data_IF_850040921814
#
_entry.id   IF_850040921814
#
_cell.length_a   1.000
_cell.length_b   1.000
_cell.length_c   1.000
_cell.angle_alpha   90.00
_cell.angle_beta   90.00
_cell.angle_gamma   90.00
#
_symmetry.space_group_name_H-M   'P 1'
#
loop_
_entity.id
_entity.type
_entity.pdbx_description
1 polymer ?
#
# COMPACT_ATOMS: atom_id res chain seq x y z
N UNK A 1 -4.36 -5.49 -22.82
CA UNK A 1 -3.26 -5.94 -22.39
C UNK A 1 -2.73 -4.65 -22.73
N UNK A 2 -2.48 -4.11 -23.50
CA UNK A 2 -1.42 -2.92 -24.45
C UNK A 2 -1.15 -2.02 -23.63
N UNK A 3 -2.61 -0.93 -22.58
CA UNK A 3 -2.35 -0.17 -21.88
C UNK A 3 -1.66 -0.66 -20.24
N UNK A 4 -1.47 -1.82 -19.82
CA UNK A 4 -1.25 -2.29 -18.60
C UNK A 4 0.38 -2.39 -19.01
N UNK A 5 1.13 -2.38 -20.01
CA UNK A 5 2.73 -2.59 -20.40
C UNK A 5 2.91 -0.67 -20.88
N UNK A 6 2.06 0.05 -20.80
CA UNK A 6 2.49 1.39 -21.39
C UNK A 6 3.12 1.78 -20.16
N UNK A 7 2.64 1.68 -18.77
CA UNK A 7 3.17 2.48 -17.78
C UNK A 7 4.21 1.92 -16.60
N UNK A 8 5.31 2.32 -17.56
CA UNK A 8 6.73 1.58 -17.57
C UNK A 8 7.08 2.51 -15.32
N UNK A 9 6.30 3.80 -15.02
CA UNK A 9 6.48 4.17 -13.37
C UNK A 9 5.79 3.31 -12.73
N UNK A 10 5.39 2.10 -13.30
CA UNK A 10 4.79 1.19 -11.89
C UNK A 10 6.12 0.37 -11.53
N UNK A 11 6.02 -0.01 -10.21
CA UNK A 11 6.52 -1.12 -9.70
C UNK A 11 6.35 -2.54 -9.88
N UNK A 12 6.79 -3.43 -9.94
CA UNK A 12 6.06 -4.96 -10.43
C UNK A 12 5.01 -5.49 -9.59
N UNK A 13 5.49 -5.10 -8.56
CA UNK A 13 4.33 -5.53 -6.88
C UNK A 13 2.81 -5.20 -7.43
N UNK A 14 3.02 -3.15 -7.91
CA UNK A 14 1.69 -2.71 -8.26
C UNK A 14 1.44 -2.88 -9.29
N UNK A 15 1.68 -3.47 -10.69
CA UNK A 15 1.67 -3.73 -12.11
C UNK A 15 0.78 -5.24 -11.87
N UNK A 16 1.45 -5.66 -11.32
CA UNK A 16 0.46 -7.54 -10.82
C UNK A 16 -0.23 -7.34 -10.23
N UNK A 17 -0.34 -6.72 -9.09
CA UNK A 17 -1.77 -6.32 -8.64
C UNK A 17 -3.01 -5.61 -9.24
N UNK A 18 -2.66 -4.84 -9.73
CA UNK A 18 -3.50 -4.16 -11.03
C UNK A 18 -3.90 -5.52 -12.00
N UNK A 19 -2.93 -5.82 -12.67
CA UNK A 19 -3.49 -7.12 -13.25
C UNK A 19 -4.48 -8.43 -13.16
N UNK A 20 -3.89 -8.72 -11.67
CA UNK A 20 -5.07 -9.84 -10.76
C UNK A 20 -6.02 -9.18 -10.42
N UNK A 21 -6.32 -7.65 -10.36
CA UNK A 21 -7.68 -7.09 -10.30
C UNK A 21 -8.29 -6.96 -11.37
N UNK A 22 -7.51 -7.16 -12.56
CA UNK A 22 -8.64 -6.76 -13.86
C UNK A 22 -9.22 -8.18 -14.31
N UNK A 23 -7.89 -9.45 -14.05
CA UNK A 23 -8.66 -10.73 -14.18
C UNK A 23 -9.56 -11.28 -13.05
N UNK A 24 -9.91 -10.70 -12.17
CA UNK A 24 -10.88 -11.20 -11.12
C UNK A 24 -12.10 -10.34 -11.99
N UNK A 25 -11.79 -8.60 -11.96
CA UNK A 25 -13.62 -7.90 -11.96
C UNK A 25 -13.60 -7.14 -13.37
N UNK A 26 -12.21 -7.35 -14.26
CA UNK A 26 -13.22 -6.54 -15.49
C UNK A 26 -12.87 -7.82 -16.53
N UNK A 27 -12.03 -8.70 -16.98
CA UNK A 27 -11.86 -9.87 -18.20
C UNK A 27 -13.15 -10.89 -18.06
N UNK A 28 -13.94 -11.04 -16.70
CA UNK A 28 -14.54 -12.53 -16.75
C UNK A 28 -15.87 -11.48 -17.48
N UNK A 29 -16.30 -10.30 -16.91
CA UNK A 29 -17.17 -9.80 -17.66
C UNK A 29 -17.74 -8.93 -18.96
N UNK A 30 -16.39 -8.10 -18.89
CA UNK A 30 -16.53 -7.25 -20.53
C UNK A 30 -14.91 -7.87 -21.23
N UNK A 31 -14.11 -8.60 -20.58
CA UNK A 31 -12.69 -8.61 -21.85
C UNK A 31 -13.01 -9.40 -22.26
N UNK A 32 -14.41 -9.97 -23.07
CA UNK A 32 -14.55 -10.59 -24.60
C UNK A 32 -15.20 -9.60 -25.48
N UNK A 33 -15.38 -8.45 -25.30
CA UNK A 33 -16.74 -7.30 -26.06
C UNK A 33 -15.53 -6.32 -26.63
N UNK A 34 -15.55 -6.53 -27.55
CA UNK A 34 -14.79 -5.54 -28.42
C UNK A 34 -14.76 -3.74 -27.85
N UNK A 35 -13.51 -3.19 -28.26
CA UNK A 35 -13.60 -2.15 -27.37
C UNK A 35 -14.20 -0.98 -28.19
N UNK A 36 -14.24 -1.05 -28.98
CA UNK A 36 -15.46 -0.27 -30.25
C UNK A 36 -16.95 -0.19 -29.77
N UNK A 37 -17.35 -1.01 -29.05
CA UNK A 37 -19.00 -1.83 -28.80
C UNK A 37 -18.90 -1.52 -27.35
N UNK A 38 -18.13 -1.09 -26.30
CA UNK A 38 -18.20 -1.15 -25.16
C UNK A 38 -19.00 0.26 -24.49
N UNK A 39 -20.04 0.52 -23.86
CA UNK A 39 -21.08 1.19 -23.70
C UNK A 39 -20.87 1.34 -21.88
N UNK A 40 -21.10 2.23 -21.77
CA UNK A 40 -21.38 2.54 -19.96
C UNK A 40 -22.02 1.71 -19.06
N UNK A 41 -23.24 1.20 -20.28
CA UNK A 41 -23.90 0.44 -19.26
C UNK A 41 -23.41 -1.19 -18.93
N UNK A 42 -22.02 -1.39 -19.38
CA UNK A 42 -21.65 -2.33 -19.95
C UNK A 42 -20.48 -2.29 -18.29
N UNK A 43 -20.16 -1.08 -18.23
CA UNK A 43 -19.34 -0.73 -16.74
C UNK A 43 -20.42 -0.95 -15.83
N UNK A 44 -21.23 -0.02 -15.60
CA UNK A 44 -22.38 -0.12 -14.79
C UNK A 44 -22.80 -1.41 -13.98
N UNK A 45 -23.26 -2.32 -14.89
CA UNK A 45 -23.50 -3.88 -14.32
C UNK A 45 -22.25 -4.56 -13.78
N UNK A 46 -21.17 -3.83 -14.68
CA UNK A 46 -19.92 -4.39 -14.04
C UNK A 46 -19.62 -4.20 -12.29
N UNK A 47 -19.40 -2.83 -12.24
CA UNK A 47 -19.65 -2.20 -11.13
C UNK A 47 -20.62 -2.33 -10.07
N UNK A 48 -22.13 -2.66 -10.31
CA UNK A 48 -22.69 -2.88 -9.78
C UNK A 48 -22.60 -4.17 -8.93
N UNK A 49 -22.49 -5.46 -9.87
CA UNK A 49 -21.78 -6.86 -9.44
C UNK A 49 -20.59 -6.97 -7.98
N UNK A 50 -20.17 -5.47 -8.33
CA UNK A 50 -18.77 -5.48 -7.26
C UNK A 50 -19.43 -4.95 -5.79
N UNK A 51 -20.20 -3.92 -6.25
CA UNK A 51 -20.89 -3.35 -4.93
C UNK A 51 -21.63 -4.37 -4.09
N UNK A 52 -22.75 -5.33 -5.00
CA UNK A 52 -23.48 -5.99 -4.18
C UNK A 52 -23.15 -7.24 -3.58
N UNK A 53 -21.71 -7.64 -3.65
CA UNK A 53 -20.21 -8.14 -2.67
C UNK A 53 -19.90 -7.45 -1.55
N UNK A 54 -20.69 -5.96 -1.66
CA UNK A 54 -20.12 -5.38 -0.80
C UNK A 54 -18.07 -4.39 -0.89
N UNK A 55 -17.78 -4.93 -2.02
CA UNK A 55 -16.25 -4.57 -2.00
C UNK A 55 -16.15 -2.90 -2.50
N UNK A 56 -16.50 -1.89 -2.15
CA UNK A 56 -16.73 -0.77 -2.44
C UNK A 56 -15.74 -0.09 -2.92
N UNK A 57 -14.46 0.21 -1.66
CA UNK A 57 -13.16 0.19 -2.48
C UNK A 57 -12.55 -0.49 -3.92
N UNK A 58 -13.01 -1.86 -4.06
CA UNK A 58 -12.72 -2.21 -5.34
C UNK A 58 -13.60 -1.88 -6.44
N UNK A 59 -14.80 -1.42 -6.55
CA UNK A 59 -15.58 -1.17 -7.43
C UNK A 59 -15.10 0.77 -7.86
N UNK A 60 -14.47 1.16 -6.41
CA UNK A 60 -14.48 2.64 -6.58
C UNK A 60 -13.10 2.51 -7.31
N UNK A 61 -11.99 1.76 -7.35
CA UNK A 61 -10.72 1.63 -8.31
C UNK A 61 -10.52 0.92 -9.27
N UNK A 62 -11.83 0.05 -9.70
CA UNK A 62 -12.37 -0.45 -10.70
C UNK A 62 -12.76 0.38 -11.63
N UNK A 63 -13.48 1.25 -11.39
CA UNK A 63 -13.87 2.24 -11.75
C UNK A 63 -13.02 3.31 -12.38
N UNK A 64 -11.92 3.41 -11.47
CA UNK A 64 -10.68 4.43 -11.94
C UNK A 64 -9.89 4.18 -12.90
N UNK A 65 -9.74 2.50 -13.30
CA UNK A 65 -8.81 1.78 -13.91
C UNK A 65 -9.13 1.72 -15.33
N UNK A 66 -10.62 0.95 -15.50
CA UNK A 66 -12.01 1.46 -15.99
C UNK A 66 -11.90 2.82 -17.53
N UNK A 67 -11.64 3.65 -16.49
CA UNK A 67 -11.50 5.26 -16.59
C UNK A 67 -10.46 5.98 -17.60
N UNK A 68 -9.12 4.89 -17.04
CA UNK A 68 -7.85 5.00 -17.72
C UNK A 68 -7.69 4.35 -18.63
N UNK A 69 -8.48 2.83 -19.07
CA UNK A 69 -7.98 2.17 -19.96
C UNK A 69 -8.84 3.14 -21.55
N UNK A 70 -9.39 2.98 -21.03
CA UNK A 70 -10.95 3.44 -22.21
C UNK A 70 -9.82 5.38 -22.51
N UNK A 71 -9.36 5.90 -21.78
CA UNK A 71 -8.74 7.13 -21.94
C UNK A 71 -7.24 6.51 -23.07
N UNK A 72 -6.70 5.82 -22.40
CA UNK A 72 -5.85 4.98 -23.42
C UNK A 72 -6.40 4.93 -24.75
N UNK A 73 -7.03 4.01 -24.63
CA UNK A 73 -7.75 3.58 -25.94
C UNK A 73 -8.62 4.82 -27.22
N UNK A 74 -8.59 6.04 -26.56
CA UNK A 74 -8.98 7.14 -27.20
C UNK A 74 -7.40 7.89 -27.80
N UNK A 75 -6.47 7.83 -26.98
CA UNK A 75 -5.62 8.33 -27.26
C UNK A 75 -4.66 7.57 -27.88
N UNK A 76 -5.16 6.25 -28.22
CA UNK A 76 -4.26 5.64 -29.75
C UNK A 76 -5.55 5.42 -30.80
N UNK A 77 -6.82 6.21 -30.96
CA UNK A 77 -7.28 6.10 -31.75
C UNK A 77 -8.11 4.86 -32.38
N UNK A 78 -8.63 4.16 -30.90
CA UNK A 78 -9.63 2.98 -31.20
C UNK A 78 -10.75 3.28 -30.76
N UNK A 79 -11.37 4.33 -30.25
CA UNK A 79 -12.73 4.79 -30.05
C UNK A 79 -12.64 6.15 -29.79
N UNK A 80 -13.70 6.76 -30.38
CA UNK A 80 -14.04 8.32 -30.69
C UNK A 80 -13.88 9.19 -29.09
N UNK A 81 -14.55 8.29 -28.12
CA UNK A 81 -15.06 8.68 -26.91
C UNK A 81 -14.90 7.63 -25.92
N UNK A 82 -14.61 7.87 -24.29
CA UNK A 82 -14.26 7.48 -23.33
C UNK A 82 -16.12 7.31 -22.65
N UNK A 83 -16.55 6.43 -22.85
CA UNK A 83 -17.83 5.66 -22.08
C UNK A 83 -17.61 5.33 -20.65
N UNK A 84 -16.08 5.76 -20.14
CA UNK A 84 -15.92 5.41 -18.67
C UNK A 84 -16.29 6.61 -17.72
N UNK A 85 -16.05 7.85 -18.10
CA UNK A 85 -15.92 9.18 -17.88
C UNK A 85 -17.07 9.26 -17.07
N UNK A 86 -18.63 9.25 -17.44
CA UNK A 86 -19.81 9.64 -16.84
C UNK A 86 -20.27 8.48 -15.77
N UNK A 87 -19.19 7.23 -15.23
CA UNK A 87 -19.63 6.59 -13.87
C UNK A 87 -19.22 7.33 -12.79
N UNK A 88 -19.17 8.25 -11.97
CA UNK A 88 -19.57 9.33 -10.95
C UNK A 88 -20.82 8.81 -10.71
N UNK A 89 -21.10 8.28 -9.12
CA UNK A 89 -22.57 7.99 -8.70
C UNK A 89 -23.01 6.99 -9.40
N UNK A 90 -22.27 6.06 -9.67
CA UNK A 90 -22.70 4.46 -10.53
C UNK A 90 -22.61 4.04 -8.92
N UNK A 91 -21.53 3.89 -8.48
CA UNK A 91 -21.29 3.01 -7.01
C UNK A 91 -21.43 4.24 -5.90
N UNK A 92 -21.98 3.62 -4.41
CA UNK A 92 -21.78 4.05 -3.41
C UNK A 92 -20.34 4.78 -2.84
N UNK A 93 -19.82 5.50 -2.55
CA UNK A 93 -18.70 5.73 -2.08
C UNK A 93 -17.87 5.28 -1.03
N UNK A 94 -16.81 4.47 -0.90
CA UNK A 94 -16.74 3.65 -0.06
C UNK A 94 -16.42 4.40 1.59
N UNK A 95 -17.26 3.65 2.26
CA UNK A 95 -17.20 4.33 3.79
C UNK A 95 -15.98 4.42 4.01
N UNK A 96 -15.39 5.53 4.51
CA UNK A 96 -14.15 6.17 5.46
C UNK A 96 -14.13 5.87 6.46
N UNK A 97 -13.63 5.01 7.06
CA UNK A 97 -13.46 4.95 8.36
C UNK A 97 -11.91 5.50 8.65
N UNK A 98 -11.65 6.50 9.39
CA UNK A 98 -10.74 6.89 9.78
C UNK A 98 -10.08 6.35 10.96
N UNK A 99 -8.92 5.95 10.92
CA UNK A 99 -8.51 4.92 12.53
C UNK A 99 -8.42 6.52 13.70
N UNK A 100 -8.62 6.27 14.62
CA UNK A 100 -8.87 7.35 15.14
C UNK A 100 -7.14 7.83 16.11
N UNK A 101 -6.69 8.78 16.19
CA UNK A 101 -5.48 9.41 16.61
C UNK A 101 -5.47 8.98 18.16
N UNK A 102 -4.39 8.29 18.92
CA UNK A 102 -4.07 8.06 20.30
C UNK A 102 -3.94 9.40 20.46
N UNK A 103 -4.88 10.01 21.89
CA UNK A 103 -5.28 11.67 22.32
C UNK A 103 -3.78 11.59 23.28
N UNK A 104 -3.25 12.86 23.48
CA UNK A 104 -1.90 13.06 23.90
C UNK A 104 -2.02 12.62 25.39
N UNK A 105 -2.67 12.94 26.27
CA UNK A 105 -3.52 12.60 27.58
C UNK A 105 -3.50 10.95 28.18
N UNK A 106 -3.59 10.38 26.65
CA UNK A 106 -3.72 8.90 26.81
C UNK A 106 -2.21 8.01 26.89
N UNK A 107 -1.15 9.05 26.13
CA UNK A 107 0.37 7.92 26.06
C UNK A 107 0.72 7.57 27.46
N UNK A 108 0.38 8.25 28.42
CA UNK A 108 0.64 7.68 29.61
C UNK A 108 0.41 6.16 29.77
N UNK A 109 -1.22 5.97 29.42
CA UNK A 109 -1.67 4.71 29.78
C UNK A 109 -1.59 3.21 28.94
N UNK A 110 -1.09 4.33 27.63
CA UNK A 110 -0.45 3.19 26.07
C UNK A 110 1.05 2.41 26.66
N UNK A 111 1.88 3.55 27.34
CA UNK A 111 3.23 3.30 27.68
C UNK A 111 3.51 2.25 29.03
N UNK A 112 2.23 2.54 30.03
CA UNK A 112 2.02 1.81 30.85
C UNK A 112 1.67 -0.10 30.29
N UNK A 113 0.45 0.27 29.31
CA UNK A 113 0.18 -1.22 28.82
C UNK A 113 0.93 -1.85 28.15
N UNK A 114 2.22 -1.01 27.09
CA UNK A 114 3.36 -1.49 26.96
C UNK A 114 4.43 -2.19 27.45
N UNK A 115 4.53 -1.87 28.65
CA UNK A 115 5.11 -2.25 29.95
C UNK A 115 4.81 -3.38 30.49
N UNK A 116 3.24 -3.81 30.70
CA UNK A 116 2.90 -4.52 30.97
C UNK A 116 2.71 -5.72 30.75
N UNK A 117 2.60 -5.55 29.24
CA UNK A 117 2.20 -6.78 28.21
C UNK A 117 3.26 -8.00 28.65
N UNK A 118 3.51 -8.74 29.30
CA UNK A 118 4.12 -10.11 29.79
C UNK A 118 4.18 -10.92 28.79
N UNK A 119 2.83 -11.40 27.77
CA UNK A 119 3.00 -12.05 27.23
C UNK A 119 4.46 -12.68 26.29
N UNK A 120 4.23 -13.45 25.68
CA UNK A 120 5.43 -14.25 25.15
C UNK A 120 6.43 -13.82 24.37
N UNK A 121 6.73 -12.69 23.77
CA UNK A 121 7.04 -12.16 22.52
C UNK A 121 7.83 -10.77 23.07
N UNK A 122 8.79 -10.99 23.85
CA UNK A 122 9.24 -9.69 24.21
C UNK A 122 9.79 -8.98 23.01
N UNK A 123 10.44 -9.13 21.82
CA UNK A 123 10.61 -8.70 20.43
C UNK A 123 9.73 -7.70 20.04
N UNK A 124 8.19 -8.08 19.85
CA UNK A 124 7.07 -7.36 19.58
C UNK A 124 6.59 -6.35 20.62
N UNK A 125 6.95 -6.65 21.73
CA UNK A 125 6.66 -5.59 22.76
C UNK A 125 7.81 -4.19 22.59
N UNK A 126 9.30 -4.57 22.39
CA UNK A 126 10.29 -3.69 21.98
C UNK A 126 10.20 -3.00 20.66
N UNK A 127 9.84 -3.63 19.70
CA UNK A 127 9.09 -3.44 18.69
C UNK A 127 8.17 -2.19 18.66
N UNK A 128 7.17 -2.33 19.44
CA UNK A 128 6.21 -1.35 19.28
C UNK A 128 6.79 -0.26 20.08
N UNK A 129 7.55 0.19 21.62
CA UNK A 129 8.18 0.82 21.82
C UNK A 129 8.54 2.05 20.65
N UNK A 130 9.98 0.60 20.26
CA UNK A 130 10.90 1.61 19.38
C UNK A 130 9.74 2.35 18.35
N UNK A 131 8.88 1.88 17.69
CA UNK A 131 8.24 2.60 16.90
C UNK A 131 7.63 4.23 17.08
N UNK A 132 7.53 4.25 18.35
CA UNK A 132 6.95 5.34 19.47
C UNK A 132 8.23 6.11 19.12
N UNK A 133 9.02 5.82 18.71
CA UNK A 133 10.60 6.75 19.03
C UNK A 133 10.88 7.22 17.83
N UNK A 134 10.89 6.19 16.50
CA UNK A 134 11.24 6.42 15.00
C UNK A 134 10.08 7.06 13.87
N UNK A 135 8.99 6.92 14.24
CA UNK A 135 8.17 6.71 13.06
C UNK A 135 8.09 6.58 11.81
N UNK A 136 8.77 5.73 11.88
CA UNK A 136 9.67 4.80 10.31
C UNK A 136 8.40 3.97 10.35
N UNK A 137 8.14 3.68 8.84
CA UNK A 137 7.41 2.81 7.91
C UNK A 137 7.56 1.28 8.70
N UNK A 138 6.29 0.21 9.07
CA UNK A 138 6.47 -0.74 9.77
C UNK A 138 7.66 -1.97 8.62
N UNK A 139 7.50 -1.97 7.65
CA UNK A 139 8.23 -2.36 6.34
C UNK A 139 10.22 -1.83 6.82
N UNK A 140 9.85 -0.42 7.07
CA UNK A 140 11.66 0.15 7.45
C UNK A 140 12.07 -0.60 8.62
N UNK A 141 11.18 -0.78 9.74
CA UNK A 141 11.98 -1.30 11.38
C UNK A 141 11.65 -2.96 11.12
N UNK A 142 10.80 -3.77 10.09
CA UNK A 142 10.90 -5.26 10.21
C UNK A 142 12.10 -5.58 9.33
N UNK A 143 12.51 -5.42 8.39
CA UNK A 143 13.80 -5.80 7.50
C UNK A 143 14.99 -5.00 8.26
N UNK A 144 14.79 -4.29 9.20
CA UNK A 144 16.50 -3.38 9.61
C UNK A 144 17.50 -4.58 9.72
N UNK A 145 18.87 -4.01 9.36
CA UNK A 145 19.64 -4.58 9.41
C UNK A 145 20.47 -3.96 10.23
N UNK A 146 21.62 -4.57 11.55
CA UNK A 146 22.45 -3.77 12.67
C UNK A 146 23.80 -3.38 11.42
N UNK A 147 23.46 -3.41 10.61
CA UNK A 147 24.78 -2.73 9.93
C UNK A 147 24.15 -1.05 9.65
N UNK A 148 23.04 -1.12 9.63
CA UNK A 148 22.45 0.39 9.18
C UNK A 148 22.21 1.65 10.30
N UNK A 149 22.43 0.60 11.68
CA UNK A 149 22.41 1.29 13.00
C UNK A 149 23.79 1.96 13.33
N UNK A 150 24.32 3.08 13.45
CA UNK A 150 25.73 3.48 14.02
C UNK A 150 24.51 3.88 15.26
N UNK A 151 25.00 3.10 16.31
CA UNK A 151 25.15 3.40 18.33
C UNK A 151 25.66 4.15 18.42
N UNK A 152 27.28 4.68 17.60
CA UNK A 152 28.10 5.81 18.10
C UNK A 152 27.51 7.76 18.27
N UNK A 153 27.00 7.46 16.80
CA UNK A 153 26.38 8.90 16.35
C UNK A 153 25.10 8.53 16.54
N UNK A 154 24.50 7.98 16.52
CA UNK A 154 22.97 7.82 16.92
C UNK A 154 22.40 7.85 15.97
N UNK A 155 22.60 7.37 14.65
CA UNK A 155 22.13 7.75 13.44
C UNK A 155 21.26 6.26 13.15
N UNK A 156 20.03 5.64 12.54
CA UNK A 156 19.73 4.64 11.87
C UNK A 156 19.92 5.13 10.13
N UNK A 157 20.44 5.17 9.10
CA UNK A 157 20.58 5.03 8.17
C UNK A 157 20.00 4.06 7.21
N UNK A 158 18.46 4.11 7.16
CA UNK A 158 17.62 3.22 5.97
C UNK A 158 17.68 3.43 4.36
N UNK A 159 18.46 2.44 4.21
CA UNK A 159 19.02 2.62 2.59
C UNK A 159 17.53 2.76 2.00
N UNK A 160 17.75 3.25 0.39
CA UNK A 160 16.84 2.72 -0.57
C UNK A 160 16.04 1.82 -0.84
N UNK A 161 16.80 1.03 -0.85
CA UNK A 161 16.79 -0.94 -0.79
C UNK A 161 17.67 -1.25 -0.24
N UNK A 162 17.26 -2.53 0.36
CA UNK A 162 18.07 -3.63 0.79
C UNK A 162 18.39 -4.90 -0.06
N UNK A 163 19.46 -6.11 0.34
CA UNK A 163 19.32 -6.99 -0.24
C UNK A 163 18.42 -7.93 0.50
N UNK A 164 17.85 -8.65 -0.77
CA UNK A 164 16.90 -10.08 0.11
C UNK A 164 17.47 -10.98 0.47
N UNK A 165 16.30 -11.35 1.73
CA UNK A 165 16.92 -12.70 2.20
C UNK A 165 16.20 -13.57 0.95
N UNK A 166 16.85 -14.56 1.30
CA UNK A 166 16.00 -16.30 1.01
C UNK A 166 14.95 -16.51 1.16
N UNK A 167 13.77 -16.95 0.66
CA UNK A 167 12.59 -16.99 1.21
C UNK A 167 11.95 -15.95 2.28
N UNK A 168 12.45 -14.94 2.43
CA UNK A 168 11.47 -14.11 2.85
C UNK A 168 11.27 -12.42 2.35
N UNK A 169 9.38 -12.70 1.76
CA UNK A 169 8.77 -11.95 0.84
C UNK A 169 8.73 -10.61 1.55
N UNK A 170 9.49 -8.88 0.48
CA UNK A 170 9.67 -7.95 0.80
C UNK A 170 10.48 -7.85 1.36
N UNK A 171 11.45 -8.41 1.52
CA UNK A 171 12.94 -8.03 2.93
C UNK A 171 14.28 -7.51 2.09
N UNK A 172 13.66 -7.20 0.43
CA UNK A 172 14.41 -5.93 -0.19
C UNK A 172 14.05 -4.67 -0.10
N UNK A 173 13.14 -4.38 0.86
CA UNK A 173 12.31 -3.21 0.93
C UNK A 173 13.14 -2.33 1.63
N UNK A 174 13.65 -1.08 1.45
CA UNK A 174 14.54 0.10 1.95
C UNK A 174 12.96 1.40 2.43
N UNK A 175 13.69 2.38 2.17
CA UNK A 175 12.76 3.63 2.50
C UNK A 175 11.99 3.61 1.42
N UNK A 176 10.73 4.10 1.70
CA UNK A 176 9.65 4.41 0.93
C UNK A 176 10.13 5.27 -0.52
N UNK A 177 10.97 6.52 -0.21
CA UNK A 177 11.39 7.44 -1.21
C UNK A 177 12.41 6.64 -2.47
N UNK A 178 12.97 5.66 -1.74
CA UNK A 178 13.78 4.96 -2.95
C UNK A 178 15.29 5.90 -2.41
N UNK A 179 15.33 6.32 -1.14
CA UNK A 179 16.39 7.65 -0.90
C UNK A 179 17.16 6.57 0.44
N UNK A 180 18.25 7.24 0.66
CA UNK A 180 18.23 6.78 2.16
C UNK A 180 17.84 7.71 3.09
N UNK A 181 16.79 7.25 3.98
CA UNK A 181 15.91 7.99 5.07
C UNK A 181 17.08 8.10 6.61
N UNK A 182 17.33 8.88 6.86
CA UNK A 182 18.03 9.39 7.69
C UNK A 182 17.45 9.54 9.20
N UNK A 183 17.17 8.64 10.33
CA UNK A 183 16.69 8.48 11.21
C UNK A 183 17.83 8.76 12.54
N UNK A 184 17.30 10.04 13.35
CA UNK A 184 18.38 10.23 14.49
C UNK A 184 17.45 9.44 16.16
N UNK A 185 18.26 8.92 16.64
CA UNK A 185 18.13 7.86 17.67
C UNK A 185 18.41 8.34 19.01
N UNK A 186 16.87 8.46 19.48
CA UNK A 186 16.91 8.96 21.06
C UNK A 186 17.34 7.99 22.15
N UNK A 187 18.18 8.59 23.05
CA UNK A 187 18.15 8.08 24.43
C UNK A 187 17.13 6.50 24.51
N UNK A 188 16.33 7.17 24.21
CA UNK A 188 15.26 5.37 24.74
C UNK A 188 15.50 4.48 23.38
N UNK A 189 15.41 5.22 21.90
CA UNK A 189 15.74 4.54 20.78
C UNK A 189 17.09 3.53 21.24
N UNK A 190 18.29 4.49 21.57
CA UNK A 190 19.16 3.49 21.99
C UNK A 190 18.78 2.40 22.76
N UNK A 191 18.81 2.84 23.69
CA UNK A 191 18.09 1.67 25.28
C UNK A 191 17.17 0.40 24.46
N UNK A 192 16.67 0.75 23.81
CA UNK A 192 15.35 -0.77 23.77
C UNK A 192 16.38 -1.47 22.24
N UNK A 193 17.08 -0.71 21.39
CA UNK A 193 17.52 -1.27 20.34
C UNK A 193 19.06 -2.11 20.83
N UNK A 194 19.50 -1.84 21.83
CA UNK A 194 20.79 -2.35 23.09
C UNK A 194 19.58 -3.57 23.10
N UNK A 195 18.59 -3.97 23.77
CA UNK A 195 17.74 -4.89 24.32
C UNK A 195 17.38 -5.75 23.39
N UNK A 196 17.15 -5.22 22.02
CA UNK A 196 17.38 -6.18 20.99
C UNK A 196 18.21 -6.90 20.45
N UNK A 197 19.47 -6.19 20.49
CA UNK A 197 20.44 -6.85 19.60
C UNK A 197 21.26 -7.99 20.51
#
# INVERSE_FOLDING_TARGET
MTWHKTNKKWSVDYTERILTSMKNHIFPAIGHVPITLLKTQHFTALLKVIEDKGFLEVASRTRQQLCNIMRYAVQQGLTENNPALHLEGVTAPPVKNHYPALPLERLPELLERIGGYQQRRQLTRLAVALTLHLFIRSSELRFARWSEIDFRHKIWTIPATREAIEKVRFSDRGAKMRTPHIVPLSRQAITILKQIK
#
